data_IF_418840108964
#
_entry.id   IF_418840108964
#
_cell.length_a   1.000
_cell.length_b   1.000
_cell.length_c   1.000
_cell.angle_alpha   90.00
_cell.angle_beta   90.00
_cell.angle_gamma   90.00
#
_symmetry.space_group_name_H-M   'P 1'
#
loop_
_entity.id
_entity.type
_entity.pdbx_description
1 polymer ?
#
# COMPACT_ATOMS: atom_id res chain seq x y z
N UNK A 1 -1.05 -15.85 -7.05
CA UNK A 1 -0.19 -14.47 -7.12
C UNK A 1 1.52 -15.35 -6.60
N UNK A 2 2.32 -15.16 -6.73
CA UNK A 2 3.39 -15.57 -6.49
C UNK A 2 4.06 -14.70 -5.03
N UNK A 3 4.87 -15.28 -4.51
CA UNK A 3 5.11 -14.37 -3.24
C UNK A 3 5.66 -13.31 -3.58
N UNK A 4 6.04 -12.05 -3.56
CA UNK A 4 6.53 -10.75 -3.76
C UNK A 4 8.45 -11.21 -3.00
N UNK A 5 9.19 -10.76 -3.54
CA UNK A 5 10.28 -11.07 -3.62
C UNK A 5 11.19 -10.41 -2.73
N UNK A 6 11.90 -10.48 -1.45
CA UNK A 6 12.33 -9.30 -0.61
C UNK A 6 12.08 -8.35 -0.36
N UNK A 7 13.13 -7.37 -1.80
CA UNK A 7 13.30 -6.08 -1.79
C UNK A 7 11.85 -5.33 -1.99
N UNK A 8 11.24 -6.11 -3.24
CA UNK A 8 9.37 -5.44 -3.26
C UNK A 8 8.73 -6.15 -2.28
N UNK A 9 8.44 -6.79 -1.10
CA UNK A 9 8.28 -7.49 -0.16
C UNK A 9 8.27 -5.92 1.17
N UNK A 10 9.36 -5.92 1.52
CA UNK A 10 10.12 -4.58 2.16
C UNK A 10 9.44 -3.49 1.67
N UNK A 11 9.63 -3.23 0.38
CA UNK A 11 8.83 -1.61 -0.03
C UNK A 11 7.82 -1.60 0.01
N UNK A 12 6.65 -2.46 -0.70
CA UNK A 12 5.36 -3.12 -0.23
C UNK A 12 4.93 -2.60 1.26
N UNK A 13 5.70 -3.51 2.35
CA UNK A 13 5.21 -3.13 3.32
C UNK A 13 5.26 -2.20 4.29
N UNK A 14 6.37 -1.08 3.70
CA UNK A 14 6.47 0.17 4.60
C UNK A 14 5.30 1.05 3.53
N UNK A 15 4.81 0.74 1.89
CA UNK A 15 3.64 1.33 1.57
C UNK A 15 2.67 1.20 2.05
N UNK A 16 2.37 -0.12 2.59
CA UNK A 16 1.26 -0.43 3.78
C UNK A 16 1.27 0.69 5.24
N UNK A 17 2.12 0.40 5.75
CA UNK A 17 2.47 1.48 6.46
C UNK A 17 2.03 3.21 6.18
N UNK A 18 2.70 3.59 5.26
CA UNK A 18 2.52 5.07 5.04
C UNK A 18 1.24 5.25 4.71
N UNK A 19 0.35 4.75 4.41
CA UNK A 19 -1.41 4.25 4.28
C UNK A 19 -2.02 4.12 5.19
N UNK A 20 -1.65 3.65 6.66
CA UNK A 20 -1.98 3.36 7.80
C UNK A 20 -1.62 4.68 8.66
N UNK A 21 -0.32 5.40 8.42
CA UNK A 21 0.10 6.33 9.42
C UNK A 21 -0.28 7.81 9.25
N UNK A 22 -1.66 8.01 8.43
CA UNK A 22 -2.14 9.41 7.62
C UNK A 22 -2.21 10.53 9.00
N UNK A 23 -2.27 9.88 10.18
CA UNK A 23 -2.35 11.12 11.22
C UNK A 23 -1.57 10.78 12.29
N UNK A 24 -0.21 10.54 11.80
CA UNK A 24 1.09 10.47 12.04
C UNK A 24 0.85 9.68 13.66
N UNK A 25 0.33 8.48 14.18
CA UNK A 25 -0.38 7.63 14.64
C UNK A 25 -0.50 6.42 13.99
N UNK A 26 -0.31 5.27 15.32
CA UNK A 26 -0.61 4.06 14.59
C UNK A 26 -1.27 3.18 15.78
N UNK A 27 -2.32 2.80 15.88
CA UNK A 27 -2.67 1.74 16.88
C UNK A 27 -2.05 0.85 16.81
N UNK A 28 -1.59 -0.09 17.93
CA UNK A 28 -1.17 -1.20 17.80
C UNK A 28 -1.93 -2.50 17.16
N UNK A 29 -3.22 -2.00 16.93
CA UNK A 29 -4.65 -2.81 16.61
C UNK A 29 -3.80 -2.39 14.57
N UNK A 30 -4.09 -1.47 13.92
CA UNK A 30 -3.33 -1.03 12.83
C UNK A 30 -2.05 -2.01 12.70
N UNK A 31 -1.09 -1.54 13.54
CA UNK A 31 0.48 -2.47 13.27
C UNK A 31 0.07 -3.30 13.02
N UNK A 32 -0.44 -4.38 13.71
CA UNK A 32 -0.67 -5.69 13.36
C UNK A 32 -1.18 -6.17 12.11
N UNK A 33 -2.69 -5.42 11.94
CA UNK A 33 -3.15 -5.80 10.98
C UNK A 33 -2.02 -5.65 9.71
N UNK A 34 -1.42 -4.61 9.51
CA UNK A 34 -0.31 -4.40 8.36
C UNK A 34 0.76 -5.73 8.63
N UNK A 35 1.05 -5.96 9.78
CA UNK A 35 2.26 -7.37 9.81
C UNK A 35 1.75 -8.56 9.14
N UNK A 36 0.28 -8.45 9.38
CA UNK A 36 -0.74 -9.81 8.75
C UNK A 36 -0.67 -9.59 7.67
N UNK A 37 -1.01 -8.91 6.90
CA UNK A 37 -1.25 -8.30 5.14
C UNK A 37 0.30 -8.60 4.72
N UNK A 38 1.31 -7.96 5.24
CA UNK A 38 2.41 -7.86 4.91
C UNK A 38 3.13 -9.36 4.69
N UNK A 39 2.73 -10.29 5.63
CA UNK A 39 3.16 -11.18 5.94
C UNK A 39 2.43 -12.28 4.64
N UNK A 40 1.36 -12.16 4.36
CA UNK A 40 0.49 -12.74 3.66
C UNK A 40 0.85 -12.34 2.13
N UNK A 41 1.18 -11.40 2.15
CA UNK A 41 1.91 -10.88 0.43
C UNK A 41 3.69 -11.06 0.39
N UNK A 42 4.33 -11.31 1.78
CA UNK A 42 5.89 -11.66 1.70
C UNK A 42 6.17 -12.45 2.65
N UNK A 43 7.60 -13.38 2.48
CA UNK A 43 8.10 -14.53 4.12
C UNK A 43 8.64 -13.20 4.54
N UNK A 44 8.99 -11.66 4.16
CA UNK A 44 10.01 -10.61 5.12
C UNK A 44 9.40 -10.16 6.09
N UNK A 45 10.14 -10.44 6.92
CA UNK A 45 9.76 -9.62 8.46
C UNK A 45 10.38 -8.36 8.39
N UNK A 46 9.53 -7.35 8.56
CA UNK A 46 9.51 -5.78 8.52
C UNK A 46 9.53 -5.28 9.77
N UNK A 47 10.81 -4.62 9.74
CA UNK A 47 11.38 -3.87 11.04
C UNK A 47 10.54 -2.63 11.03
N UNK A 48 9.09 -2.43 11.94
CA UNK A 48 8.47 -1.40 11.87
C UNK A 48 9.35 -0.78 12.41
N UNK A 49 10.30 -0.62 13.62
CA UNK A 49 10.56 0.64 14.14
C UNK A 49 11.60 1.19 13.43
N UNK A 50 12.56 0.53 12.31
CA UNK A 50 13.03 0.85 11.50
C UNK A 50 12.56 1.54 10.26
N UNK A 51 11.59 1.16 10.07
CA UNK A 51 10.83 1.85 8.94
C UNK A 51 9.43 2.94 9.46
N UNK A 52 9.71 3.55 10.57
CA UNK A 52 9.31 4.87 11.35
C UNK A 52 10.01 5.71 10.85
N UNK A 53 10.97 5.50 10.71
CA UNK A 53 12.28 7.10 10.43
C UNK A 53 12.51 7.13 8.68
N UNK A 54 11.93 5.53 8.05
CA UNK A 54 12.37 5.88 6.59
C UNK A 54 11.22 6.10 5.90
N UNK A 55 10.86 6.79 5.10
CA UNK A 55 9.94 7.63 4.16
C UNK A 55 9.83 6.96 3.00
N UNK A 56 8.97 5.83 3.00
CA UNK A 56 8.48 5.13 2.07
C UNK A 56 7.68 6.10 1.22
N UNK A 57 7.61 6.53 -0.46
CA UNK A 57 7.23 6.99 -1.44
C UNK A 57 6.32 6.54 -2.17
N UNK A 58 5.37 6.64 -3.41
CA UNK A 58 5.00 5.98 -4.54
C UNK A 58 6.22 5.64 -5.10
N UNK A 59 7.31 6.52 -5.77
CA UNK A 59 7.99 6.26 -6.68
C UNK A 59 9.57 5.49 -6.30
N UNK A 60 9.85 5.30 -4.96
CA UNK A 60 10.15 4.38 -4.49
C UNK A 60 9.83 2.83 -4.70
N UNK A 61 8.47 2.78 -4.31
CA UNK A 61 8.17 1.28 -4.65
C UNK A 61 7.81 1.05 -5.77
N UNK A 62 7.47 2.09 -7.11
CA UNK A 62 7.44 2.18 -8.85
C UNK A 62 8.93 1.41 -9.19
N UNK A 63 9.96 1.80 -8.39
CA UNK A 63 11.71 1.63 -8.84
C UNK A 63 11.76 0.22 -8.16
N UNK A 64 11.59 0.20 -6.84
CA UNK A 64 11.98 -1.55 -6.60
C UNK A 64 11.07 -2.13 -7.22
N UNK A 65 9.63 -2.24 -7.97
CA UNK A 65 8.92 -2.80 -8.90
C UNK A 65 9.76 -3.49 -9.74
N UNK A 66 9.50 -2.22 -10.69
CA UNK A 66 10.82 -1.96 -11.83
C UNK A 66 11.97 -2.83 -11.48
N UNK A 67 13.16 -2.65 -10.71
CA UNK A 67 14.35 -3.18 -10.71
C UNK A 67 14.03 -4.59 -10.43
N UNK A 68 12.98 -5.57 -9.54
CA UNK A 68 12.65 -6.48 -9.58
C UNK A 68 12.17 -7.64 -10.48
N UNK A 69 11.64 -6.46 -11.92
CA UNK A 69 10.48 -7.39 -12.67
C UNK A 69 9.28 -7.45 -12.27
N UNK A 70 8.86 -7.12 -11.39
CA UNK A 70 7.70 -7.51 -10.78
C UNK A 70 6.64 -6.55 -11.81
N UNK A 71 5.87 -6.88 -12.09
CA UNK A 71 4.39 -6.30 -12.35
C UNK A 71 3.78 -5.26 -11.42
N UNK A 72 4.20 -4.17 -11.93
CA UNK A 72 3.76 -2.76 -11.27
C UNK A 72 2.65 -2.70 -11.46
N UNK A 73 1.71 -2.89 -12.05
CA UNK A 73 0.23 -2.60 -12.62
C UNK A 73 -0.32 -3.60 -11.51
N UNK A 74 0.14 -4.91 -11.55
CA UNK A 74 -0.33 -6.07 -10.49
C UNK A 74 -0.20 -5.83 -8.93
N UNK A 75 1.07 -5.03 -8.75
CA UNK A 75 1.40 -4.44 -7.49
C UNK A 75 0.52 -3.48 -7.03
N UNK A 76 0.72 -2.72 -8.08
CA UNK A 76 -0.95 -1.19 -7.65
C UNK A 76 -2.20 -1.73 -7.35
N UNK A 77 -2.69 -2.68 -8.33
CA UNK A 77 -4.18 -3.72 -7.47
C UNK A 77 -4.20 -4.23 -6.33
N UNK A 78 -3.36 -5.12 -6.43
CA UNK A 78 -2.89 -5.56 -5.24
C UNK A 78 -3.10 -4.45 -3.59
N UNK A 79 -2.03 -3.79 -4.08
CA UNK A 79 -2.05 -2.60 -3.12
C UNK A 79 -3.00 -1.35 -2.59
N UNK A 80 -4.29 -1.32 -3.72
CA UNK A 80 -5.29 -0.10 -3.67
C UNK A 80 -6.23 -1.72 -2.29
N UNK A 81 -6.27 -2.75 -2.98
CA UNK A 81 -7.62 -4.01 -1.99
C UNK A 81 -6.82 -3.87 -0.60
N UNK A 82 -5.41 -4.04 -0.31
CA UNK A 82 -4.63 -4.25 1.48
C UNK A 82 -5.37 -2.79 1.53
N UNK A 83 -4.74 -1.87 0.78
CA UNK A 83 -4.65 -0.10 1.52
C UNK A 83 -6.23 0.11 1.97
N UNK A 84 -6.96 -0.12 1.06
CA UNK A 84 -8.54 0.16 1.33
C UNK A 84 -8.91 -0.57 2.78
N UNK A 85 -8.87 -2.29 2.58
CA UNK A 85 -8.41 -2.66 3.88
C UNK A 85 -8.59 -2.40 5.20
N UNK A 86 -7.00 -1.50 5.33
CA UNK A 86 -6.32 -1.07 5.91
C UNK A 86 -7.31 0.26 6.52
N UNK A 87 -7.85 1.05 6.07
CA UNK A 87 -7.63 2.39 5.74
C UNK A 87 -9.54 2.35 5.99
N UNK A 88 -9.93 1.01 6.45
CA UNK A 88 -11.64 0.98 6.68
C UNK A 88 -11.85 0.16 7.62
N UNK A 89 -10.34 -0.25 8.40
CA UNK A 89 -10.69 -1.23 9.78
C UNK A 89 -11.10 -0.34 11.05
N UNK A 90 -10.86 0.72 11.12
CA UNK A 90 -11.30 1.52 12.40
C UNK A 90 -12.64 2.19 11.57
N UNK A 91 -12.83 2.39 10.73
CA UNK A 91 -14.28 3.19 10.13
C UNK A 91 -14.46 3.56 8.57
N UNK A 92 -14.48 4.74 8.04
CA UNK A 92 -14.76 5.13 6.95
C UNK A 92 -13.59 5.73 6.65
N UNK A 93 -12.79 5.54 5.00
CA UNK A 93 -11.76 5.74 4.36
C UNK A 93 -11.69 7.21 4.02
N UNK A 94 -11.21 8.02 4.75
CA UNK A 94 -11.09 9.59 4.77
C UNK A 94 -10.24 10.24 3.45
N UNK A 95 -9.99 11.06 2.85
CA UNK A 95 -9.52 11.84 1.96
C UNK A 95 -8.21 11.80 1.73
N UNK A 96 -8.04 11.85 3.22
CA UNK A 96 -5.67 11.62 3.30
C UNK A 96 -5.48 10.33 2.58
N UNK A 97 -6.25 9.08 3.32
CA UNK A 97 -6.13 8.04 3.12
C UNK A 97 -5.85 7.78 1.22
N UNK A 98 -7.70 8.14 1.13
CA UNK A 98 -7.77 8.15 -0.12
C UNK A 98 -6.78 8.04 -1.35
N UNK A 99 -6.27 9.29 -1.01
CA UNK A 99 -5.17 10.07 -1.50
C UNK A 99 -3.74 9.81 -1.79
N UNK A 100 -3.61 8.72 -0.35
CA UNK A 100 -2.16 8.45 -0.49
C UNK A 100 -2.01 6.96 -1.22
N UNK A 101 -3.72 6.16 -1.40
CA UNK A 101 -3.41 4.42 -1.85
C UNK A 101 -3.75 5.17 -3.74
N UNK A 102 -4.18 5.98 -4.04
CA UNK A 102 -4.38 6.25 -5.11
C UNK A 102 -3.23 7.10 -5.83
N UNK A 103 -2.12 7.90 -5.16
CA UNK A 103 -0.72 8.27 -5.52
C UNK A 103 0.28 6.62 -5.51
N UNK A 104 0.35 5.66 -4.72
CA UNK A 104 0.92 4.84 -4.79
C UNK A 104 0.68 3.64 -6.18
N UNK A 105 -0.93 3.82 -6.27
CA UNK A 105 -1.67 3.02 -7.20
C UNK A 105 -1.18 3.44 -9.26
N UNK A 106 -1.49 5.03 -9.08
CA UNK A 106 -0.73 5.63 -10.18
C UNK A 106 0.53 5.38 -10.14
N UNK A 107 1.83 5.48 -9.42
CA UNK A 107 3.20 5.38 -9.89
C UNK A 107 3.35 4.28 -10.14
N UNK A 108 2.63 3.04 -9.68
CA UNK A 108 2.35 1.41 -10.13
C UNK A 108 1.86 1.54 -11.30
N UNK A 109 1.43 3.02 -12.29
CA UNK A 109 0.66 2.94 -13.26
C UNK A 109 -0.74 1.94 -13.60
N UNK A 110 -1.39 2.01 -12.39
CA UNK A 110 -2.63 1.82 -12.19
C UNK A 110 -3.56 3.22 -12.89
N UNK A 111 -4.72 2.99 -13.45
CA UNK A 111 -5.56 3.85 -14.13
C UNK A 111 -6.79 4.05 -13.20
N UNK A 112 -7.42 5.25 -13.17
CA UNK A 112 -8.88 4.83 -12.57
C UNK A 112 -9.84 3.56 -12.84
N UNK A 113 -9.60 3.07 -13.91
CA UNK A 113 -10.28 1.88 -14.35
C UNK A 113 -9.75 0.13 -13.53
N UNK A 114 -8.40 0.70 -13.36
CA UNK A 114 -7.58 -0.59 -12.92
C UNK A 114 -8.18 -0.48 -11.17
N UNK A 115 -8.41 0.99 -10.62
CA UNK A 115 -8.89 1.06 -9.23
C UNK A 115 -9.89 0.91 -9.27
N UNK A 116 -10.69 1.34 -9.71
CA UNK A 116 -13.04 1.36 -10.14
C UNK A 116 -13.11 -0.51 -10.13
N UNK A 117 -12.14 -1.26 -11.09
CA UNK A 117 -11.98 -2.75 -10.82
C UNK A 117 -11.90 -3.86 -9.40
N UNK A 118 -11.01 -2.77 -8.48
CA UNK A 118 -10.75 -3.09 -7.53
C UNK A 118 -11.53 -3.19 -6.02
N UNK A 119 -11.87 -1.85 -6.13
CA UNK A 119 -13.12 -1.42 -4.97
C UNK A 119 -13.47 -0.05 -6.05
N UNK A 120 -15.30 0.02 -5.10
CA UNK A 120 -15.78 1.21 -5.48
C UNK A 120 -15.61 2.33 -3.95
N UNK A 121 -14.82 1.86 -2.96
CA UNK A 121 -14.95 2.53 -1.86
C UNK A 121 -13.81 4.10 -2.28
N UNK A 122 -12.68 3.98 -3.25
CA UNK A 122 -11.98 4.90 -4.10
C UNK A 122 -13.07 5.98 -5.13
N UNK A 123 -14.23 5.67 -5.42
CA UNK A 123 -14.60 6.14 -6.53
C UNK A 123 -14.96 8.01 -6.55
N UNK A 124 -15.28 7.93 -5.30
CA UNK A 124 -15.10 9.42 -4.88
C UNK A 124 -14.14 10.70 -5.30
N UNK A 125 -13.05 9.74 -5.02
CA UNK A 125 -11.55 10.16 -5.09
C UNK A 125 -11.33 10.03 -6.71
N UNK A 126 -11.62 8.96 -7.63
CA UNK A 126 -11.07 9.07 -8.70
C UNK A 126 -11.37 10.30 -9.49
N UNK A 127 -10.54 10.60 -10.53
CA UNK A 127 -10.65 11.71 -11.66
C UNK A 127 -10.48 13.44 -10.98
N UNK A 128 -9.91 13.23 -9.51
CA UNK A 128 -9.50 14.95 -9.19
C UNK A 128 -7.82 14.99 -8.86
#
# INVERSE_FOLDING_TARGET
MEALNEQVGQAYAQALLAIARVDREVSPEESSRVRELAASRTPVTVDFEASFFEKMTPEKLAAAALESKVDSRALGRMLVADGVMLATSDGDLNSVEAQIILRFARALGCTDLDVGAETKQLDEWLSR
#
